data_IF_978854864733
#
_entry.id   IF_978854864733
#
_cell.length_a   1.000
_cell.length_b   1.000
_cell.length_c   1.000
_cell.angle_alpha   90.00
_cell.angle_beta   90.00
_cell.angle_gamma   90.00
#
_symmetry.space_group_name_H-M   'P 1'
#
loop_
_entity.id
_entity.type
_entity.pdbx_description
1 polymer ?
#
# COMPACT_ATOMS: atom_id res chain seq x y z
N UNK A 1 -18.17 -36.25 1.68
CA UNK A 1 -16.83 -35.15 1.72
C UNK A 1 -17.08 -34.47 0.45
N UNK A 2 -17.32 -33.36 0.08
CA UNK A 2 -17.91 -32.43 -0.83
C UNK A 2 -16.84 -32.32 -2.18
N UNK A 3 -16.58 -32.39 -3.07
CA UNK A 3 -15.50 -32.38 -3.83
C UNK A 3 -14.99 -31.13 -4.19
N UNK A 4 -15.75 -29.90 -4.16
CA UNK A 4 -15.42 -28.71 -4.00
C UNK A 4 -14.26 -28.13 -3.21
N UNK A 5 -14.26 -29.21 -1.87
CA UNK A 5 -13.20 -28.75 -0.64
C UNK A 5 -11.66 -29.59 -0.96
N UNK A 6 -11.70 -30.61 -1.99
CA UNK A 6 -10.48 -31.15 -2.08
C UNK A 6 -9.99 -30.42 -3.32
N UNK A 7 -10.76 -29.91 -4.59
CA UNK A 7 -9.86 -29.07 -5.07
C UNK A 7 -9.56 -27.53 -4.44
N UNK A 8 -10.16 -27.06 -3.32
CA UNK A 8 -9.91 -25.49 -2.93
C UNK A 8 -8.70 -25.90 -1.57
N UNK A 9 -8.36 -27.11 -1.27
CA UNK A 9 -7.24 -27.38 -0.63
C UNK A 9 -5.67 -27.56 -1.27
N UNK A 10 -6.17 -28.50 -2.39
CA UNK A 10 -5.10 -28.18 -3.44
C UNK A 10 -4.57 -26.98 -4.25
N UNK A 11 -5.74 -25.88 -4.21
CA UNK A 11 -4.91 -24.98 -4.60
C UNK A 11 -4.49 -24.47 -3.74
N UNK A 12 -4.78 -24.03 -2.68
CA UNK A 12 -4.18 -23.65 -1.56
C UNK A 12 -3.01 -24.11 -1.09
N UNK A 13 -2.69 -25.86 -1.33
CA UNK A 13 -1.02 -26.20 -1.20
C UNK A 13 -0.41 -25.20 -2.52
N UNK A 14 -0.64 -25.25 -4.03
CA UNK A 14 0.05 -24.89 -5.12
C UNK A 14 0.10 -23.31 -4.64
N UNK A 15 -0.28 -22.92 -3.95
CA UNK A 15 -0.72 -20.93 -3.92
C UNK A 15 0.91 -21.24 -2.28
N UNK A 16 0.68 -21.88 -1.30
CA UNK A 16 1.48 -22.10 -0.66
C UNK A 16 3.06 -22.30 -0.70
N UNK A 17 3.04 -23.66 -2.02
CA UNK A 17 4.36 -23.48 -2.62
C UNK A 17 4.57 -22.36 -3.51
N UNK A 18 4.46 -21.89 -4.30
CA UNK A 18 4.71 -20.79 -5.23
C UNK A 18 4.98 -19.58 -4.82
N UNK A 19 3.88 -19.02 -3.49
CA UNK A 19 4.07 -17.47 -3.75
C UNK A 19 5.66 -16.98 -2.60
N UNK A 20 5.65 -18.13 -1.69
CA UNK A 20 7.29 -18.07 -1.06
C UNK A 20 8.36 -17.66 -2.66
N UNK A 21 8.24 -18.55 -3.61
CA UNK A 21 9.57 -18.39 -4.31
C UNK A 21 8.81 -17.45 -5.22
N UNK A 22 7.98 -16.86 -5.69
CA UNK A 22 7.54 -15.36 -6.64
C UNK A 22 8.27 -14.29 -6.02
N UNK A 23 7.95 -14.33 -4.26
CA UNK A 23 7.93 -13.14 -3.58
C UNK A 23 7.50 -11.88 -4.38
N UNK A 24 5.87 -11.90 -4.43
CA UNK A 24 5.50 -10.61 -5.61
C UNK A 24 5.80 -9.41 -4.60
N UNK A 25 6.13 -8.55 -5.12
CA UNK A 25 6.35 -7.23 -4.42
C UNK A 25 5.05 -6.31 -4.96
N UNK A 26 4.38 -6.05 -3.40
CA UNK A 26 3.23 -5.07 -3.39
C UNK A 26 3.65 -3.85 -3.27
N UNK A 27 3.54 -2.59 -4.96
CA UNK A 27 4.51 -1.26 -4.56
C UNK A 27 3.39 -0.79 -3.61
N UNK A 28 3.85 -0.09 -2.47
CA UNK A 28 3.36 1.07 -1.67
C UNK A 28 3.49 2.29 -2.02
N UNK A 29 2.54 3.56 -1.48
CA UNK A 29 2.96 5.14 -1.78
C UNK A 29 3.48 5.36 -0.39
N UNK A 30 3.88 6.23 -0.15
CA UNK A 30 4.33 7.31 1.16
C UNK A 30 4.25 8.79 1.04
N UNK A 31 3.66 9.47 1.38
CA UNK A 31 3.06 11.16 1.30
C UNK A 31 3.57 11.70 2.18
N UNK A 32 4.27 12.49 1.99
CA UNK A 32 5.13 13.66 2.17
C UNK A 32 4.19 15.51 1.97
N UNK A 33 3.29 15.54 2.64
CA UNK A 33 2.24 16.45 2.46
C UNK A 33 2.99 17.56 3.15
N UNK A 34 3.70 18.96 3.10
CA UNK A 34 3.93 19.94 4.12
C UNK A 34 3.38 20.93 3.51
N UNK A 35 3.01 21.71 4.50
CA UNK A 35 2.22 23.22 4.18
C UNK A 35 2.68 23.85 5.44
N UNK A 36 2.97 25.46 5.59
CA UNK A 36 3.62 26.21 6.23
C UNK A 36 4.57 25.72 7.23
N UNK A 37 5.65 24.78 6.78
CA UNK A 37 6.97 24.11 7.72
C UNK A 37 6.28 23.01 8.60
N UNK A 38 5.12 22.53 8.43
CA UNK A 38 4.68 21.49 8.89
C UNK A 38 4.14 20.01 8.25
N UNK A 39 4.04 19.20 8.61
CA UNK A 39 3.88 17.69 7.46
C UNK A 39 2.61 17.26 8.93
N UNK A 40 1.67 17.09 7.61
CA UNK A 40 0.60 15.90 7.68
C UNK A 40 0.91 14.08 8.24
N UNK A 41 0.52 14.29 9.48
CA UNK A 41 0.53 12.39 9.83
C UNK A 41 -0.93 12.01 9.88
N UNK A 42 -0.79 10.52 9.85
CA UNK A 42 -2.09 9.64 10.02
C UNK A 42 -1.88 8.98 11.66
N UNK A 43 -3.12 8.81 12.40
CA UNK A 43 -2.72 8.13 13.54
C UNK A 43 -3.56 6.44 13.37
N UNK A 44 -2.94 5.39 12.56
CA UNK A 44 -4.07 4.05 12.16
C UNK A 44 -4.21 3.54 13.92
N UNK A 45 -6.22 3.30 14.00
CA UNK A 45 -6.05 2.65 14.90
C UNK A 45 -5.22 1.47 15.36
N UNK A 46 -4.87 0.85 14.38
CA UNK A 46 -4.40 -0.54 14.41
C UNK A 46 -2.84 -0.44 14.65
N UNK A 47 -2.61 0.94 14.76
CA UNK A 47 -0.96 0.92 14.54
C UNK A 47 -0.73 1.86 16.18
N UNK A 48 0.25 1.78 17.16
CA UNK A 48 0.74 2.52 18.25
C UNK A 48 1.60 3.73 17.88
N UNK A 49 1.58 4.04 16.27
CA UNK A 49 2.56 5.27 15.79
C UNK A 49 1.85 6.10 14.83
N UNK A 50 2.42 7.06 14.80
CA UNK A 50 2.27 7.78 13.40
C UNK A 50 2.74 7.94 12.30
N UNK A 51 2.24 7.79 10.93
CA UNK A 51 2.67 7.57 9.47
C UNK A 51 2.25 8.45 9.09
N UNK A 52 3.53 8.63 7.52
CA UNK A 52 2.86 9.37 6.89
C UNK A 52 1.64 8.94 5.91
N UNK A 53 0.74 9.46 5.65
CA UNK A 53 -0.57 9.16 4.26
C UNK A 53 -0.15 8.04 3.48
N UNK A 54 -0.82 6.94 3.28
CA UNK A 54 -0.48 6.64 2.19
C UNK A 54 -0.59 4.74 2.48
N UNK A 55 -1.11 4.27 0.97
CA UNK A 55 -1.79 2.33 1.13
C UNK A 55 -0.96 2.05 0.22
N UNK A 56 -1.32 1.02 -0.69
CA UNK A 56 -1.18 0.10 -1.86
C UNK A 56 -1.31 0.77 -3.44
N UNK A 57 -0.47 0.58 -3.70
CA UNK A 57 -0.65 0.80 -5.44
C UNK A 57 -1.51 0.04 -5.94
N UNK A 58 -2.80 0.14 -6.71
CA UNK A 58 -3.92 -0.56 -7.29
C UNK A 58 -3.37 -0.68 -8.71
N UNK A 59 -3.69 -2.30 -9.33
CA UNK A 59 -3.43 -2.53 -10.37
C UNK A 59 -3.82 -1.63 -11.72
N UNK A 60 -2.63 -1.12 -12.71
CA UNK A 60 -2.63 -0.34 -13.66
C UNK A 60 -2.85 1.31 -12.96
N UNK A 61 -2.88 1.70 -11.85
CA UNK A 61 -2.69 2.80 -11.00
C UNK A 61 -1.40 3.48 -11.46
N UNK A 62 -1.14 4.38 -11.62
CA UNK A 62 0.43 5.22 -11.22
C UNK A 62 0.51 5.58 -9.91
N UNK A 63 1.78 5.06 -9.56
CA UNK A 63 1.91 6.18 -8.25
C UNK A 63 1.51 7.29 -7.64
N UNK A 64 1.95 7.79 -8.87
CA UNK A 64 1.01 9.38 -8.37
C UNK A 64 -0.68 9.74 -8.40
N UNK A 65 -1.26 9.16 -8.91
CA UNK A 65 -2.75 8.53 -8.61
C UNK A 65 -3.03 8.03 -7.37
N UNK A 66 -2.16 7.04 -6.86
CA UNK A 66 -2.31 6.54 -5.51
C UNK A 66 -2.12 6.92 -5.03
N UNK A 67 -0.96 8.12 -4.91
CA UNK A 67 -0.71 9.03 -3.69
C UNK A 67 -1.86 10.03 -3.72
N UNK A 68 -2.52 10.60 -4.58
CA UNK A 68 -3.68 11.57 -4.38
C UNK A 68 -4.69 11.12 -3.97
N UNK A 69 -4.89 9.28 -4.45
CA UNK A 69 -6.16 8.80 -3.99
C UNK A 69 -6.13 8.23 -2.22
N UNK A 70 -4.78 8.18 -1.68
CA UNK A 70 -4.41 7.62 -0.45
C UNK A 70 -4.85 9.22 0.47
N UNK A 71 -3.93 10.36 -0.04
CA UNK A 71 -3.77 11.36 0.69
C UNK A 71 -5.31 12.10 1.16
N UNK A 72 -5.70 11.94 -0.04
CA UNK A 72 -7.88 12.31 0.33
C UNK A 72 -8.66 11.15 0.99
N UNK A 73 -8.24 9.71 0.91
CA UNK A 73 -8.75 8.84 1.53
C UNK A 73 -8.66 9.11 2.79
N UNK A 74 -7.13 9.13 3.44
CA UNK A 74 -6.59 8.97 4.88
C UNK A 74 -7.02 10.60 5.36
N UNK A 75 -6.43 11.26 4.68
CA UNK A 75 -6.66 12.65 5.15
C UNK A 75 -7.27 13.91 4.43
N UNK A 76 -8.51 13.74 4.08
CA UNK A 76 -9.06 14.43 2.93
C UNK A 76 -8.29 15.38 2.52
N UNK A 77 -7.62 15.55 1.83
CA UNK A 77 -6.05 16.77 1.41
C UNK A 77 -6.84 16.54 -0.24
N UNK A 78 -6.37 17.43 -0.67
CA UNK A 78 -6.33 17.81 -2.31
C UNK A 78 -4.80 18.09 -2.41
N UNK A 79 -4.79 16.56 -3.26
CA UNK A 79 -3.18 17.44 -4.10
C UNK A 79 -3.59 17.65 -5.66
N UNK A 80 -3.39 18.94 -5.98
CA UNK A 80 -3.50 19.62 -7.37
C UNK A 80 -1.77 19.41 -8.04
N UNK A 81 -0.49 19.29 -7.09
CA UNK A 81 0.74 19.58 -7.98
C UNK A 81 0.80 17.84 -8.60
N UNK A 82 1.76 17.68 -9.24
CA UNK A 82 2.58 16.72 -9.51
C UNK A 82 3.23 16.53 -8.03
N UNK A 83 3.27 14.93 -7.48
CA UNK A 83 3.92 14.82 -6.86
C UNK A 83 5.50 14.26 -7.31
N UNK A 84 7.02 14.94 -6.23
CA UNK A 84 7.97 14.66 -6.42
C UNK A 84 8.43 13.24 -5.79
N UNK A 85 9.21 12.37 -6.36
CA UNK A 85 9.41 11.35 -5.78
C UNK A 85 10.93 11.74 -4.92
N UNK A 86 11.00 11.64 -3.46
CA UNK A 86 11.96 11.83 -2.68
C UNK A 86 12.80 10.65 -2.80
N UNK A 87 12.44 9.39 -3.04
CA UNK A 87 13.11 8.13 -2.66
C UNK A 87 11.85 6.78 -2.45
N UNK A 88 12.98 5.88 -2.90
CA UNK A 88 12.04 4.64 -3.28
C UNK A 88 12.94 3.38 -2.10
N UNK A 89 11.87 3.09 -0.99
CA UNK A 89 12.28 2.62 0.22
C UNK A 89 11.81 1.30 0.29
N UNK A 90 12.58 -0.12 -0.01
CA UNK A 90 12.71 -1.27 0.56
C UNK A 90 12.61 -1.33 1.79
N UNK A 91 11.16 -2.15 2.57
CA UNK A 91 11.14 -2.23 4.04
C UNK A 91 11.40 -3.88 3.90
N UNK A 92 13.01 -3.94 4.52
CA UNK A 92 13.11 -5.29 5.22
C UNK A 92 12.96 -5.12 6.44
N UNK A 93 12.03 -6.01 6.52
CA UNK A 93 11.95 -6.63 8.31
C UNK A 93 13.07 -7.01 9.17
#
# INVERSE_FOLDING_TARGET
>A
MKLSNLALRGARRVYDLVMPVLQPVTPSVRILLVKDGATLLVHHTYASKWYFPGGGVKRGETLAAAAAREAREEAGALVHSQPRILGIYYYQH
#
